data_IF_422773790594
#
_entry.id   IF_422773790594
#
_cell.length_a   1.000
_cell.length_b   1.000
_cell.length_c   1.000
_cell.angle_alpha   90.00
_cell.angle_beta   90.00
_cell.angle_gamma   90.00
#
_symmetry.space_group_name_H-M   'P 1'
#
loop_
_entity.id
_entity.type
_entity.pdbx_description
1 polymer ?
#
# COMPACT_ATOMS: atom_id res chain seq x y z
N UNK A 1 -22.98 28.22 -2.36
CA UNK A 1 -21.93 27.63 -1.63
C UNK A 1 -20.63 27.37 -2.03
N UNK A 2 -19.57 27.96 -1.64
CA UNK A 2 -18.40 27.86 -2.48
C UNK A 2 -17.88 26.13 -1.88
N UNK A 3 -17.92 25.17 -2.73
CA UNK A 3 -16.97 23.89 -2.50
C UNK A 3 -15.67 23.95 -1.30
N UNK A 4 -15.79 23.75 -0.04
CA UNK A 4 -14.04 24.05 0.41
C UNK A 4 -13.78 23.45 -0.15
N UNK A 5 -12.57 23.19 -0.91
CA UNK A 5 -11.66 21.74 -1.36
C UNK A 5 -10.41 22.16 -0.58
N UNK A 6 -10.47 20.78 0.02
CA UNK A 6 -10.10 19.87 1.23
C UNK A 6 -8.53 19.74 0.63
N UNK A 7 -7.12 19.95 1.04
CA UNK A 7 -6.08 19.06 0.52
C UNK A 7 -5.94 17.92 1.50
N UNK A 8 -5.04 17.29 0.82
CA UNK A 8 -4.59 16.41 1.94
C UNK A 8 -3.15 16.70 2.53
N UNK A 9 -3.12 17.00 3.42
CA UNK A 9 -1.82 17.54 4.39
C UNK A 9 -2.16 19.50 3.99
N UNK A 10 -2.89 19.75 3.85
CA UNK A 10 -3.05 21.17 3.15
C UNK A 10 -1.97 21.30 1.87
N UNK A 11 -2.05 20.21 1.12
CA UNK A 11 -0.24 20.57 0.36
C UNK A 11 -1.31 20.01 -0.60
N UNK A 12 -1.67 18.79 -1.48
CA UNK A 12 -2.31 18.07 -2.29
C UNK A 12 -3.53 18.19 -2.61
N UNK A 13 -3.80 18.46 -3.49
CA UNK A 13 -5.16 18.25 -4.56
C UNK A 13 -5.45 16.71 -4.87
N UNK A 14 -6.62 16.18 -4.67
CA UNK A 14 -7.19 15.04 -5.09
C UNK A 14 -7.88 14.94 -5.81
N UNK A 15 -8.57 16.18 -6.36
CA UNK A 15 -9.81 16.42 -7.21
C UNK A 15 -9.93 15.56 -8.44
N UNK A 16 -8.14 15.61 -9.08
CA UNK A 16 -8.35 15.23 -10.37
C UNK A 16 -7.99 13.61 -10.63
N UNK A 17 -7.12 13.02 -9.34
CA UNK A 17 -7.15 12.16 -9.35
C UNK A 17 -8.40 10.69 -9.64
N UNK A 18 -8.24 9.97 -10.58
CA UNK A 18 -8.61 9.12 -11.57
C UNK A 18 -8.09 7.56 -11.18
N UNK A 19 -8.78 6.37 -10.91
CA UNK A 19 -8.48 5.85 -10.42
C UNK A 19 -8.74 4.49 -11.63
N UNK A 20 -7.84 4.61 -12.35
CA UNK A 20 -8.03 3.58 -13.98
C UNK A 20 -8.49 2.37 -13.98
N UNK A 21 -7.80 1.48 -13.01
CA UNK A 21 -8.50 -0.32 -12.78
C UNK A 21 -9.99 0.18 -11.93
N UNK A 22 -11.17 -0.22 -13.07
CA UNK A 22 -12.25 -0.44 -12.26
C UNK A 22 -12.83 -1.02 -11.31
N UNK A 23 -11.64 -2.37 -11.06
CA UNK A 23 -12.13 -3.57 -9.99
C UNK A 23 -11.63 -2.37 -8.75
N UNK A 24 -10.93 -1.24 -8.94
CA UNK A 24 -10.51 -0.74 -7.68
C UNK A 24 -10.98 0.63 -7.46
N UNK A 25 -12.15 0.68 -8.07
CA UNK A 25 -12.42 2.49 -8.02
C UNK A 25 -13.45 2.27 -6.47
N UNK A 26 -14.03 1.07 -6.30
CA UNK A 26 -15.06 1.09 -4.95
C UNK A 26 -14.36 0.74 -3.38
N UNK A 27 -12.74 0.56 -3.64
CA UNK A 27 -11.86 -0.26 -2.96
C UNK A 27 -10.73 1.50 -2.32
N UNK A 28 -10.43 2.25 -3.27
CA UNK A 28 -9.73 3.15 -2.68
C UNK A 28 -10.44 4.41 -2.59
N UNK A 29 -10.17 4.68 -1.27
CA UNK A 29 -11.07 6.08 -1.07
C UNK A 29 -9.97 7.40 -1.08
N UNK A 30 -10.37 8.12 -1.86
CA UNK A 30 -9.58 9.14 -1.97
C UNK A 30 -10.24 10.31 -1.61
N UNK A 31 -11.17 10.72 -0.53
CA UNK A 31 -12.20 11.05 0.13
C UNK A 31 -11.45 12.65 0.74
N UNK A 32 -11.58 13.99 0.14
CA UNK A 32 -10.56 14.70 1.29
C UNK A 32 -11.19 15.19 2.39
N UNK A 33 -10.03 14.79 3.22
CA UNK A 33 -9.83 14.72 4.80
C UNK A 33 -8.98 15.70 5.60
N UNK A 34 -9.43 16.73 6.03
CA UNK A 34 -8.20 17.38 6.77
C UNK A 34 -6.85 16.86 7.84
N UNK A 35 -7.52 15.90 8.80
CA UNK A 35 -6.97 14.82 9.51
C UNK A 35 -7.19 13.42 8.59
N UNK A 36 -6.52 12.94 8.31
CA UNK A 36 -6.44 11.10 7.83
C UNK A 36 -6.25 10.68 9.11
N UNK A 37 -7.30 10.80 9.65
CA UNK A 37 -7.72 9.68 10.77
C UNK A 37 -8.99 9.08 11.33
N UNK A 38 -9.21 7.79 10.92
CA UNK A 38 -10.37 7.33 11.45
C UNK A 38 -10.89 7.09 12.48
N UNK A 39 -9.86 6.76 13.68
CA UNK A 39 -10.01 6.79 14.80
C UNK A 39 -10.34 5.28 15.38
N UNK A 40 -9.84 4.53 14.60
CA UNK A 40 -9.95 3.07 14.42
C UNK A 40 -11.82 2.44 13.96
N UNK A 41 -12.33 3.79 13.78
CA UNK A 41 -13.92 3.06 13.76
C UNK A 41 -14.58 2.29 12.77
N UNK A 42 -14.08 1.07 12.16
CA UNK A 42 -13.95 -0.03 11.04
C UNK A 42 -14.75 -0.94 12.04
N UNK A 43 -16.21 -0.52 12.31
CA UNK A 43 -16.93 -2.34 12.77
C UNK A 43 -17.36 -2.60 12.01
N UNK A 44 -17.73 -2.06 10.61
CA UNK A 44 -18.71 -2.28 9.85
C UNK A 44 -17.63 -3.76 8.67
N UNK A 45 -18.42 -4.41 8.01
CA UNK A 45 -17.60 -5.36 7.62
C UNK A 45 -17.29 -4.54 6.33
N UNK A 46 -16.26 -5.20 5.42
CA UNK A 46 -15.32 -3.97 4.71
C UNK A 46 -15.33 -2.84 4.83
N UNK A 47 -15.56 -2.06 6.23
CA UNK A 47 -15.21 -0.45 6.46
C UNK A 47 -14.25 -0.07 5.94
N UNK A 48 -12.52 -0.64 6.00
CA UNK A 48 -11.35 -0.63 5.67
C UNK A 48 -11.59 0.37 3.89
N UNK A 49 -12.93 0.29 3.34
CA UNK A 49 -13.04 1.01 1.97
C UNK A 49 -13.22 2.53 2.26
N UNK A 50 -13.48 2.58 3.48
CA UNK A 50 -14.36 4.09 3.79
C UNK A 50 -13.17 4.86 4.10
N UNK A 51 -11.43 3.84 5.13
CA UNK A 51 -10.92 4.89 5.11
C UNK A 51 -9.68 5.28 3.79
N UNK A 52 -9.58 6.31 3.94
CA UNK A 52 -7.87 7.20 3.02
C UNK A 52 -7.21 5.92 2.74
N UNK A 53 -7.17 5.84 1.35
CA UNK A 53 -5.70 5.36 0.93
C UNK A 53 -4.41 5.45 1.81
N UNK A 54 -4.37 6.86 2.14
CA UNK A 54 -3.17 7.86 2.73
C UNK A 54 -2.91 6.80 4.19
N UNK A 55 -4.32 7.29 4.82
CA UNK A 55 -3.83 6.82 6.22
C UNK A 55 -4.01 4.87 6.17
N UNK A 56 -4.32 4.55 5.12
CA UNK A 56 -4.10 2.72 5.45
C UNK A 56 -2.61 2.67 5.08
N UNK A 57 -1.75 3.50 4.11
CA UNK A 57 -0.43 3.18 4.01
C UNK A 57 0.31 3.81 5.57
N UNK A 58 -0.39 4.42 6.22
CA UNK A 58 0.27 4.81 7.10
C UNK A 58 -0.03 3.88 8.42
N UNK A 59 -0.72 2.75 8.50
CA UNK A 59 -1.78 2.13 9.57
C UNK A 59 -0.78 0.95 9.09
N UNK A 60 -0.63 0.57 7.55
CA UNK A 60 0.29 -0.42 7.15
C UNK A 60 1.83 -0.18 7.76
N UNK A 61 2.34 1.32 7.76
CA UNK A 61 3.68 1.08 8.41
C UNK A 61 4.03 0.93 9.95
N UNK A 62 3.02 0.99 10.37
CA UNK A 62 3.27 0.86 11.93
C UNK A 62 3.34 -0.56 11.74
N UNK A 63 2.77 -1.66 11.26
CA UNK A 63 2.77 -3.33 11.17
C UNK A 63 4.48 -3.09 9.92
N UNK A 64 5.27 -2.89 10.10
CA UNK A 64 6.54 -3.21 9.33
C UNK A 64 6.74 -4.73 9.97
N UNK A 65 6.95 -4.60 10.98
CA UNK A 65 7.74 -6.01 11.42
C UNK A 65 6.60 -7.44 11.51
N UNK A 66 5.73 -7.29 10.87
CA UNK A 66 4.46 -8.13 11.16
C UNK A 66 4.65 -8.98 9.70
N UNK A 67 5.52 -10.08 9.63
CA UNK A 67 5.79 -11.20 8.42
C UNK A 67 5.16 -12.13 8.29
N UNK A 68 3.50 -12.18 8.62
CA UNK A 68 2.75 -13.40 8.79
C UNK A 68 3.51 -14.46 10.20
N UNK A 69 3.78 -15.66 9.37
CA UNK A 69 4.50 -17.10 10.76
C UNK A 69 5.85 -16.32 11.16
N UNK A 70 6.63 -15.51 10.94
CA UNK A 70 7.98 -15.08 11.26
C UNK A 70 7.58 -13.20 11.79
N UNK A 71 8.01 -12.93 12.62
CA UNK A 71 8.04 -11.61 12.82
C UNK A 71 9.38 -11.02 12.71
N UNK A 72 10.21 -10.08 12.24
CA UNK A 72 11.03 -9.39 12.06
C UNK A 72 11.00 -8.28 13.56
N UNK A 73 12.06 -8.11 14.22
CA UNK A 73 12.35 -7.16 15.13
C UNK A 73 13.18 -6.21 14.40
N UNK A 74 12.26 -5.07 14.68
CA UNK A 74 12.70 -3.44 13.88
C UNK A 74 12.94 -3.03 14.92
N UNK A 75 14.41 -2.04 14.52
CA UNK A 75 14.94 -0.96 15.69
C UNK A 75 14.06 0.28 15.62
N UNK A 76 13.00 0.30 16.84
CA UNK A 76 12.40 1.32 17.05
C UNK A 76 12.14 2.18 15.95
N UNK A 77 12.41 2.71 14.80
CA UNK A 77 11.92 3.53 13.86
C UNK A 77 10.53 3.76 13.35
N UNK A 78 9.98 2.20 13.32
CA UNK A 78 8.51 1.63 12.87
C UNK A 78 7.76 1.57 14.25
N UNK A 79 6.65 2.31 14.76
CA UNK A 79 6.44 2.74 16.09
C UNK A 79 4.99 2.69 15.78
N UNK A 80 3.94 1.90 16.41
CA UNK A 80 2.70 2.25 16.43
C UNK A 80 1.74 3.45 16.68
N UNK A 81 3.02 4.52 16.67
CA UNK A 81 2.70 5.78 17.23
C UNK A 81 2.00 6.61 15.54
N UNK A 82 0.81 7.15 15.58
CA UNK A 82 0.41 8.04 14.68
C UNK A 82 0.94 9.02 13.72
N UNK A 83 1.60 10.05 14.55
CA UNK A 83 1.94 11.07 14.11
C UNK A 83 3.89 10.70 13.44
N UNK A 84 4.23 10.28 13.45
CA UNK A 84 5.30 9.61 13.28
C UNK A 84 4.98 9.16 11.81
N UNK A 85 4.18 7.92 11.58
CA UNK A 85 3.63 7.27 10.41
C UNK A 85 3.16 8.46 9.80
N UNK A 86 2.88 9.50 10.03
CA UNK A 86 2.26 10.42 9.52
C UNK A 86 3.37 11.15 9.08
N UNK A 87 4.10 11.46 9.84
CA UNK A 87 5.56 12.52 9.30
C UNK A 87 6.66 11.40 8.06
N UNK A 88 6.40 10.27 8.42
CA UNK A 88 7.05 9.30 7.42
C UNK A 88 6.65 9.29 5.56
N UNK A 89 4.88 9.16 5.73
CA UNK A 89 4.47 9.38 4.50
C UNK A 89 4.68 10.99 4.04
N UNK A 90 4.68 11.84 4.79
CA UNK A 90 4.81 13.35 4.54
C UNK A 90 5.71 13.50 3.72
N UNK A 91 7.43 13.39 4.75
CA UNK A 91 8.39 12.93 4.17
C UNK A 91 9.06 11.95 3.08
N UNK A 92 8.26 11.00 2.63
CA UNK A 92 7.80 10.43 1.32
C UNK A 92 7.54 11.33 0.30
N UNK A 93 6.11 11.74 0.21
CA UNK A 93 5.69 12.28 -0.49
C UNK A 93 6.37 13.67 -1.27
N UNK A 94 6.94 14.28 -0.42
CA UNK A 94 7.98 15.30 -0.76
C UNK A 94 8.99 15.08 -1.26
N UNK A 95 9.57 13.95 -1.02
CA UNK A 95 10.57 13.33 -2.03
C UNK A 95 9.98 12.81 -3.33
N UNK A 96 8.88 11.94 -3.42
CA UNK A 96 8.35 12.12 -4.50
C UNK A 96 7.98 13.44 -5.63
N UNK A 97 7.15 14.20 -5.17
CA UNK A 97 6.75 15.15 -5.50
C UNK A 97 8.06 16.24 -6.45
N UNK A 98 9.17 16.12 -5.83
CA UNK A 98 10.53 16.59 -6.08
C UNK A 98 11.29 15.56 -7.03
N UNK A 99 10.89 14.82 -7.11
CA UNK A 99 11.91 13.30 -8.31
C UNK A 99 10.90 13.34 -9.47
N UNK A 100 9.50 13.36 -9.21
CA UNK A 100 8.33 13.36 -10.52
C UNK A 100 8.14 14.13 -10.78
N UNK A 101 8.10 15.38 -9.68
CA UNK A 101 7.27 16.50 -10.54
C UNK A 101 5.77 16.71 -10.43
N UNK A 102 5.07 15.54 -10.09
CA UNK A 102 3.46 14.83 -9.87
C UNK A 102 3.10 15.06 -8.37
N UNK A 103 2.09 15.03 -8.88
CA UNK A 103 0.85 14.80 -7.38
C UNK A 103 1.33 13.60 -7.35
N UNK A 104 2.11 13.25 -5.74
CA UNK A 104 2.20 12.25 -5.09
C UNK A 104 1.41 11.30 -4.60
N UNK A 105 0.26 11.86 -4.25
CA UNK A 105 -0.96 10.82 -4.21
C UNK A 105 -1.30 10.14 -5.24
N UNK A 106 -1.49 10.65 -6.38
CA UNK A 106 -1.25 10.14 -8.29
C UNK A 106 -0.47 8.80 -7.74
N UNK A 107 0.74 9.55 -7.62
CA UNK A 107 2.13 8.71 -8.31
C UNK A 107 1.39 7.53 -7.06
N UNK A 108 1.20 7.33 -6.05
CA UNK A 108 0.75 6.36 -4.91
C UNK A 108 -0.51 5.26 -5.48
N UNK A 109 -1.21 6.04 -5.93
CA UNK A 109 -2.53 5.01 -6.73
C UNK A 109 -2.44 4.62 -7.93
N UNK A 110 -1.55 5.50 -8.96
CA UNK A 110 -1.00 4.60 -9.82
C UNK A 110 -0.31 3.31 -9.46
N UNK A 111 0.58 3.34 -8.65
CA UNK A 111 1.76 1.91 -7.79
C UNK A 111 0.88 0.96 -7.50
N UNK A 112 -0.40 1.38 -6.56
CA UNK A 112 -1.00 0.59 -5.87
C UNK A 112 -1.49 -0.48 -7.47
N UNK A 113 -2.23 0.64 -7.91
CA UNK A 113 -2.74 -0.60 -9.40
C UNK A 113 -1.87 -1.57 -9.88
N UNK A 114 -0.70 -0.98 -10.55
CA UNK A 114 0.44 -1.77 -10.68
C UNK A 114 0.83 -2.93 -10.13
N UNK A 115 1.07 -2.64 -8.81
CA UNK A 115 1.53 -3.72 -7.78
C UNK A 115 -0.03 -4.66 -7.34
N UNK A 116 -0.82 -4.65 -7.43
CA UNK A 116 -1.61 -5.24 -6.81
C UNK A 116 -2.11 -6.43 -7.72
N UNK A 117 -1.84 -7.84 -7.06
CA UNK A 117 -1.97 -9.13 -7.80
C UNK A 117 -3.50 -9.24 -8.07
N UNK A 118 -3.75 -9.87 -9.68
CA UNK A 118 -4.81 -10.30 -10.05
C UNK A 118 -5.18 -11.79 -9.34
N UNK A 119 -4.39 -12.83 -9.25
CA UNK A 119 -4.60 -14.05 -9.02
C UNK A 119 -3.47 -14.95 -7.73
N UNK A 120 -4.09 -15.23 -6.71
CA UNK A 120 -3.35 -15.77 -5.57
C UNK A 120 -3.62 -17.36 -5.39
N UNK A 121 -2.43 -18.41 -4.84
CA UNK A 121 -2.83 -19.35 -4.52
C UNK A 121 -3.27 -19.60 -3.39
N UNK A 122 -4.22 -20.49 -2.84
CA UNK A 122 -5.31 -21.60 -1.82
C UNK A 122 -4.87 -22.71 -1.78
N UNK A 123 -4.78 -23.27 -0.72
CA UNK A 123 -4.95 -24.49 -0.59
C UNK A 123 -5.96 -25.26 -0.07
N UNK A 124 -6.56 -26.23 -0.54
CA UNK A 124 -7.90 -26.63 -0.95
C UNK A 124 -7.71 -28.08 0.00
N UNK A 125 -8.27 -28.14 1.13
CA UNK A 125 -8.11 -29.65 1.59
C UNK A 125 -9.38 -30.32 0.99
N UNK A 126 -8.98 -31.84 0.74
CA UNK A 126 -10.15 -32.66 0.14
C UNK A 126 -9.79 -34.16 0.70
N UNK A 127 -10.02 -34.86 1.23
CA UNK A 127 -9.79 -36.10 2.01
C UNK A 127 -8.41 -36.09 2.60
N UNK A 128 -7.90 -35.40 3.39
CA UNK A 128 -6.89 -35.21 3.74
C UNK A 128 -5.57 -34.24 3.18
N UNK A 129 -5.93 -34.54 1.96
CA UNK A 129 -4.77 -34.70 0.71
C UNK A 129 -5.02 -32.72 0.58
N UNK A 130 -3.92 -32.10 0.38
CA UNK A 130 -3.23 -30.70 0.41
C UNK A 130 -3.20 -30.58 -0.76
N UNK A 131 -4.14 -29.47 -1.60
CA UNK A 131 -3.89 -29.38 -3.16
C UNK A 131 -4.18 -27.74 -3.24
N UNK A 132 -2.81 -27.12 -3.79
CA UNK A 132 -2.67 -25.65 -4.12
C UNK A 132 -3.99 -25.66 -5.35
N UNK A 133 -4.43 -24.22 -5.15
CA UNK A 133 -5.68 -24.33 -6.71
C UNK A 133 -5.09 -22.51 -6.40
N UNK A 134 -5.52 -22.01 -7.95
CA UNK A 134 -5.60 -20.52 -7.89
C UNK A 134 -7.02 -20.05 -7.98
N UNK A 135 -6.84 -18.85 -7.68
CA UNK A 135 -7.74 -18.28 -7.12
C UNK A 135 -7.99 -16.61 -7.46
N UNK A 136 -8.83 -16.12 -7.68
CA UNK A 136 -9.26 -14.50 -7.85
C UNK A 136 -8.75 -13.93 -6.32
N UNK A 137 -8.30 -13.13 -6.71
CA UNK A 137 -7.87 -11.66 -5.20
C UNK A 137 -9.09 -10.76 -5.60
N UNK A 138 -10.07 -10.82 -3.73
CA UNK A 138 -11.25 -9.61 -3.88
C UNK A 138 -10.18 -8.37 -4.09
N UNK A 139 -10.95 -7.48 -4.67
CA UNK A 139 -10.49 -5.95 -4.50
C UNK A 139 -9.76 -5.14 -3.51
N UNK A 140 -11.00 -5.51 -2.04
CA UNK A 140 -9.83 -5.08 -0.59
C UNK A 140 -8.66 -5.63 -0.67
N UNK A 141 -8.52 -7.01 -0.68
CA UNK A 141 -7.04 -8.34 -0.66
C UNK A 141 -5.88 -7.58 -1.15
N UNK A 142 -6.48 -7.07 -2.62
CA UNK A 142 -5.52 -6.78 -4.08
C UNK A 142 -4.43 -5.52 -3.49
N UNK A 143 -5.83 -4.13 -3.32
CA UNK A 143 -4.91 -3.35 -2.21
C UNK A 143 -4.42 -3.27 -1.03
N UNK A 144 -4.65 -3.98 -0.45
CA UNK A 144 -3.77 -4.37 1.11
C UNK A 144 -2.67 -5.46 0.82
N UNK A 145 -2.30 -6.35 0.12
CA UNK A 145 -1.33 -6.73 -0.61
C UNK A 145 -0.34 -5.76 -0.96
N UNK A 146 -0.95 -5.04 -1.97
CA UNK A 146 0.02 -3.75 -2.59
C UNK A 146 0.75 -2.96 -1.21
N UNK A 147 -0.04 -2.51 -0.67
CA UNK A 147 0.12 -1.29 0.38
C UNK A 147 1.22 -2.17 1.51
N UNK A 148 1.28 -3.60 1.61
CA UNK A 148 1.73 -4.41 2.49
C UNK A 148 3.17 -4.87 1.84
N UNK A 149 3.46 -4.72 0.47
CA UNK A 149 4.55 -5.35 -0.10
C UNK A 149 5.81 -4.11 -0.27
N UNK A 150 4.58 -2.73 -0.75
CA UNK A 150 5.25 -1.69 -0.64
C UNK A 150 6.24 -1.17 0.49
N UNK A 151 5.37 -1.13 1.44
CA UNK A 151 5.65 -1.01 3.18
C UNK A 151 6.88 -1.80 3.62
N UNK A 152 6.75 -3.30 3.37
CA UNK A 152 7.52 -4.56 3.49
C UNK A 152 9.26 -3.85 2.82
N UNK A 153 8.82 -3.77 1.39
CA UNK A 153 9.64 -3.87 0.25
C UNK A 153 10.69 -2.40 1.04
N UNK A 154 10.43 -1.21 1.30
CA UNK A 154 10.57 0.17 1.96
C UNK A 154 11.49 -0.52 3.18
N UNK A 155 10.89 -1.50 4.35
CA UNK A 155 11.85 -1.25 5.67
C UNK A 155 12.89 -2.34 5.29
N UNK A 156 13.04 -2.95 4.25
CA UNK A 156 14.03 -4.03 3.84
C UNK A 156 14.99 -3.45 3.43
N UNK A 157 14.81 -2.46 2.36
CA UNK A 157 15.83 -1.54 1.90
C UNK A 157 16.26 -0.78 3.25
N UNK A 158 15.73 -0.21 4.16
CA UNK A 158 15.95 0.71 5.18
C UNK A 158 16.64 0.43 6.47
N UNK A 159 16.43 -1.15 6.74
CA UNK A 159 17.07 -1.87 7.52
C UNK A 159 18.11 -2.20 8.03
N UNK A 160 19.26 -1.96 8.87
CA UNK A 160 20.34 -1.92 8.63
C UNK A 160 21.35 -0.90 8.31
N UNK A 161 20.74 -0.19 7.50
CA UNK A 161 21.68 1.32 6.92
C UNK A 161 21.15 2.83 7.19
N UNK A 162 22.13 3.71 6.85
CA UNK A 162 21.89 4.89 7.19
C UNK A 162 20.60 5.70 6.39
N UNK A 163 20.29 4.82 5.62
CA UNK A 163 19.01 5.62 4.61
C UNK A 163 17.48 5.30 5.91
N UNK A 164 17.23 6.31 5.72
CA UNK A 164 15.73 6.75 6.11
C UNK A 164 14.62 5.98 5.60
N UNK A 165 13.16 5.72 6.25
CA UNK A 165 12.57 5.08 6.19
C UNK A 165 11.59 5.41 4.86
N UNK A 166 11.33 7.10 5.29
CA UNK A 166 10.64 7.56 3.92
C UNK A 166 11.24 7.83 3.09
N UNK A 167 12.79 7.88 2.85
CA UNK A 167 13.74 7.88 1.19
C UNK A 167 13.17 6.43 0.65
N UNK A 168 13.28 5.56 1.42
CA UNK A 168 13.16 4.68 0.79
C UNK A 168 11.99 3.87 0.56
N UNK A 169 10.58 4.35 0.93
CA UNK A 169 9.38 4.48 0.70
C UNK A 169 9.09 4.85 -0.53
N UNK A 170 10.13 6.30 -0.38
CA UNK A 170 9.58 7.40 -1.73
C UNK A 170 10.08 6.89 -2.71
N UNK A 171 11.13 6.07 -2.49
CA UNK A 171 11.58 5.23 -4.10
C UNK A 171 11.55 3.97 -4.34
N UNK A 172 10.27 2.93 -3.47
CA UNK A 172 9.76 1.60 -3.54
C UNK A 172 8.53 2.27 -4.30
N UNK A 173 8.02 3.40 -4.33
CA UNK A 173 6.98 3.90 -4.74
C UNK A 173 6.83 4.66 -6.10
N UNK A 174 8.33 5.22 -6.62
CA UNK A 174 8.57 5.33 -7.69
C UNK A 174 8.90 4.52 -8.75
N UNK A 175 9.73 3.17 -8.62
CA UNK A 175 10.42 2.42 -8.86
C UNK A 175 8.55 1.10 -9.33
N UNK A 176 7.92 1.63 -8.31
CA UNK A 176 6.22 0.57 -8.27
C UNK A 176 5.76 1.27 -10.15
N UNK A 177 5.55 2.80 -9.43
CA UNK A 177 4.89 3.29 -10.68
C UNK A 177 5.18 3.43 -12.08
N UNK A 178 6.78 3.41 -11.96
CA UNK A 178 7.54 2.86 -13.46
C UNK A 178 8.00 1.70 -13.85
N UNK A 179 7.22 0.54 -12.94
CA UNK A 179 7.08 -0.75 -13.64
C UNK A 179 9.08 -1.36 -13.22
N UNK A 180 9.77 -0.70 -12.85
CA UNK A 180 10.90 -1.22 -12.09
C UNK A 180 11.05 -2.50 -11.79
N UNK A 181 11.51 -3.38 -12.47
CA UNK A 181 11.76 -4.95 -11.79
C UNK A 181 12.79 -4.69 -10.62
N UNK A 182 13.65 -3.41 -10.43
CA UNK A 182 13.77 -3.45 -8.31
C UNK A 182 12.96 -3.45 -7.70
N UNK A 183 11.74 -3.08 -8.05
CA UNK A 183 10.66 -2.73 -7.14
C UNK A 183 10.16 -4.14 -6.28
N UNK A 184 10.92 -4.42 -4.97
CA UNK A 184 10.71 -5.36 -3.97
C UNK A 184 8.82 -6.02 -4.02
N UNK A 185 7.86 -5.10 -4.36
CA UNK A 185 6.21 -4.61 -4.40
C UNK A 185 5.29 -5.73 -5.87
N UNK A 186 6.46 -5.22 -7.04
CA UNK A 186 6.11 -5.70 -7.73
C UNK A 186 7.02 -7.53 -8.50
N UNK A 187 7.84 -7.47 -7.91
CA UNK A 187 8.47 -9.20 -7.71
C UNK A 187 7.96 -9.63 -7.09
N UNK A 188 6.72 -9.52 -5.66
CA UNK A 188 6.13 -10.07 -4.91
C UNK A 188 4.36 -10.20 -5.65
N UNK A 189 4.44 -9.40 -6.58
CA UNK A 189 3.25 -9.48 -7.22
C UNK A 189 3.16 -10.39 -8.53
N UNK A 190 4.85 -10.96 -9.01
CA UNK A 190 5.07 -11.31 -10.32
C UNK A 190 4.89 -13.00 -9.22
N UNK A 191 5.60 -13.24 -8.39
CA UNK A 191 5.97 -14.27 -7.68
C UNK A 191 4.22 -15.13 -7.12
N UNK A 192 3.16 -13.81 -7.28
CA UNK A 192 2.19 -14.41 -6.60
C UNK A 192 1.46 -14.86 -8.02
N UNK A 193 1.29 -14.13 -9.19
CA UNK A 193 0.43 -14.82 -10.16
C UNK A 193 1.53 -15.77 -11.00
N UNK A 194 2.53 -15.92 -11.04
CA UNK A 194 3.21 -17.02 -11.20
C UNK A 194 3.15 -18.48 -10.54
N UNK A 195 2.43 -18.03 -8.82
CA UNK A 195 2.53 -19.48 -8.43
C UNK A 195 0.84 -19.51 -8.55
N UNK A 196 0.16 -18.38 -9.20
CA UNK A 196 -1.41 -19.21 -9.33
C UNK A 196 -1.24 -19.74 -10.67
N UNK A 197 -0.64 -19.14 -11.60
CA UNK A 197 -0.85 -19.84 -13.46
C UNK A 197 -0.04 -21.78 -12.58
N UNK A 198 0.46 -21.69 -11.91
CA UNK A 198 1.41 -22.93 -12.42
C UNK A 198 0.39 -23.97 -11.25
N UNK A 199 -0.71 -23.57 -10.67
CA UNK A 199 -1.80 -24.23 -9.66
C UNK A 199 -2.83 -23.67 -10.57
N UNK A 200 -3.16 -23.82 -11.30
CA UNK A 200 -4.57 -23.45 -12.52
C UNK A 200 -4.59 -25.26 -12.75
#
# INVERSE_FOLDING_TARGET
MEKINFKIFDMWDISEIQIVDPGLRGVINLEPKLILKSHGRNVVKHGQTKVNVVERLMNKIALTGHRNKKHRIELGRSTGKYSRNMKIVLDAFQIIEKKTGKNPVEVLVRAIEKISPRDETTIIEYGGARYPQAVDVSPIRRVNLALKNLVHGASDKAFGKKKKLSQSLAEEIILAYEENGESSALRKKKESEAQADSAR
#
